data_IF_469852525183
#
_entry.id   IF_469852525183
#
_cell.length_a   1.000
_cell.length_b   1.000
_cell.length_c   1.000
_cell.angle_alpha   90.00
_cell.angle_beta   90.00
_cell.angle_gamma   90.00
#
_symmetry.space_group_name_H-M   'P 1'
#
loop_
_entity.id
_entity.type
_entity.pdbx_description
1 polymer ?
#
# COMPACT_ATOMS: atom_id res chain seq x y z
N UNK A 1 4.95 -8.63 -7.24
CA UNK A 1 4.37 -8.66 -6.34
C UNK A 1 3.16 -7.99 -6.68
N UNK A 2 2.36 -7.59 -5.75
CA UNK A 2 1.05 -7.19 -5.70
C UNK A 2 0.66 -5.68 -6.61
N UNK A 3 -0.11 -5.74 -7.50
CA UNK A 3 -0.25 -4.36 -8.54
C UNK A 3 -0.74 -3.32 -7.94
N UNK A 4 -0.93 -2.16 -7.95
CA UNK A 4 -1.62 -0.92 -7.32
C UNK A 4 -2.87 -0.97 -7.06
N UNK A 5 -4.06 -2.01 -7.71
CA UNK A 5 -5.46 -2.24 -7.78
C UNK A 5 -5.90 -1.28 -7.01
N UNK A 6 -6.32 -0.25 -8.01
CA UNK A 6 -6.50 1.20 -7.60
C UNK A 6 -6.54 1.59 -6.62
N UNK A 7 -5.32 1.51 -5.79
CA UNK A 7 -5.26 2.46 -3.99
C UNK A 7 -5.80 1.40 -3.26
N UNK A 8 -6.03 -0.05 -3.68
CA UNK A 8 -6.87 -1.29 -2.50
C UNK A 8 -6.11 -2.24 -2.57
N UNK A 9 -6.35 -2.77 -1.19
CA UNK A 9 -6.04 -2.68 -0.41
C UNK A 9 -4.18 -3.04 -0.17
N UNK A 10 -3.44 -2.12 0.88
CA UNK A 10 -2.11 -2.15 1.09
C UNK A 10 -1.61 -2.71 2.27
N UNK A 11 -0.17 -2.89 1.84
CA UNK A 11 0.37 -3.44 3.56
C UNK A 11 1.61 -2.30 3.78
N UNK A 12 1.04 -1.91 5.39
CA UNK A 12 2.08 -1.10 5.67
C UNK A 12 3.95 -2.20 6.25
N UNK A 13 4.53 -1.45 5.91
CA UNK A 13 6.08 -2.21 6.06
C UNK A 13 6.31 -1.15 7.80
N UNK A 14 6.44 -2.14 8.50
CA UNK A 14 7.56 -1.00 9.94
C UNK A 14 8.74 -1.28 10.30
N UNK A 15 9.46 -0.96 10.61
CA UNK A 15 10.91 -1.36 10.95
C UNK A 15 11.54 -0.75 12.40
N UNK A 16 11.90 -0.97 13.32
CA UNK A 16 12.80 -0.25 14.04
C UNK A 16 14.11 -0.95 14.38
N UNK A 17 15.28 -0.34 14.62
CA UNK A 17 16.52 -0.81 14.95
C UNK A 17 15.88 -1.07 16.74
N UNK A 18 16.57 -2.38 16.91
CA UNK A 18 16.42 -3.13 18.25
C UNK A 18 18.07 -2.60 18.95
N UNK A 19 17.81 -2.01 19.67
CA UNK A 19 19.08 -1.85 20.97
C UNK A 19 18.29 -2.10 22.20
N UNK A 20 19.36 -1.48 23.27
CA UNK A 20 18.59 -1.43 24.67
C UNK A 20 17.70 0.11 24.76
N UNK A 21 18.02 0.98 24.47
CA UNK A 21 17.14 2.12 24.57
C UNK A 21 15.79 1.82 23.68
N UNK A 22 15.23 1.08 22.78
CA UNK A 22 14.29 0.99 21.94
C UNK A 22 13.53 -0.32 22.28
N UNK A 23 13.76 -0.75 23.43
CA UNK A 23 12.64 -1.88 24.05
C UNK A 23 11.63 -1.78 24.48
N UNK A 24 11.18 0.06 24.61
CA UNK A 24 9.93 0.43 24.93
C UNK A 24 9.08 0.60 23.58
N UNK A 25 9.79 1.16 22.54
CA UNK A 25 9.20 1.33 21.06
C UNK A 25 8.70 -0.33 20.42
N UNK A 26 9.61 -1.04 20.28
CA UNK A 26 9.23 -2.37 19.95
C UNK A 26 8.03 -2.76 20.98
N UNK A 27 7.85 -2.62 22.71
CA UNK A 27 6.31 -3.08 23.28
C UNK A 27 5.31 -1.99 23.24
N UNK A 28 5.83 -0.72 22.29
CA UNK A 28 4.16 -0.23 21.73
C UNK A 28 3.71 -0.29 20.41
N UNK A 29 4.90 -0.82 19.46
CA UNK A 29 4.42 -1.05 18.27
C UNK A 29 3.27 -2.02 17.73
N UNK A 30 2.37 -1.44 17.13
CA UNK A 30 1.41 -2.73 17.00
C UNK A 30 1.92 -4.06 16.35
N UNK A 31 0.98 -5.01 16.49
CA UNK A 31 1.25 -6.11 15.73
C UNK A 31 1.49 -7.31 16.85
N UNK A 32 1.48 -8.41 15.90
CA UNK A 32 2.56 -10.15 17.28
C UNK A 32 3.64 -9.67 16.26
N UNK A 33 5.00 -10.51 17.13
CA UNK A 33 6.23 -10.79 17.25
C UNK A 33 5.82 -12.16 17.01
N UNK A 34 7.01 -12.92 16.39
CA UNK A 34 6.85 -13.75 16.23
C UNK A 34 8.63 -14.26 17.33
N UNK A 35 9.02 -15.15 17.97
CA UNK A 35 9.69 -15.12 19.18
C UNK A 35 10.48 -16.22 18.71
N UNK A 36 11.67 -16.95 19.62
CA UNK A 36 12.25 -17.80 19.28
C UNK A 36 11.92 -18.14 21.10
N UNK A 37 11.88 -19.32 21.41
CA UNK A 37 11.69 -20.01 22.63
C UNK A 37 12.42 -21.52 22.58
N UNK A 38 11.93 -22.35 23.93
CA UNK A 38 11.98 -23.54 24.23
C UNK A 38 10.66 -24.34 24.16
N UNK A 39 10.58 -25.55 23.18
CA UNK A 39 9.89 -26.44 24.11
C UNK A 39 9.56 -27.25 25.36
N UNK A 40 8.49 -27.55 25.88
CA UNK A 40 8.54 -28.79 27.01
C UNK A 40 10.02 -29.97 26.68
N UNK A 41 10.48 -30.30 25.22
CA UNK A 41 11.31 -30.99 25.73
C UNK A 41 12.82 -30.50 25.19
N UNK A 42 12.88 -29.13 25.29
CA UNK A 42 14.01 -28.67 25.43
C UNK A 42 14.82 -27.83 23.87
N UNK A 43 13.95 -28.50 22.80
CA UNK A 43 14.17 -28.07 21.52
C UNK A 43 13.58 -26.40 21.21
N UNK A 44 14.27 -25.99 20.17
CA UNK A 44 13.91 -24.49 19.29
C UNK A 44 12.34 -24.71 18.89
N UNK A 45 11.99 -24.05 19.56
CA UNK A 45 10.89 -23.34 19.07
C UNK A 45 10.29 -22.18 18.73
N UNK A 46 9.13 -21.14 17.34
CA UNK A 46 8.93 -20.39 16.96
C UNK A 46 7.87 -20.37 17.81
N UNK A 47 7.75 -19.07 18.55
CA UNK A 47 6.63 -19.07 19.24
C UNK A 47 5.78 -17.65 18.79
N UNK A 48 4.67 -17.44 18.47
CA UNK A 48 3.80 -15.89 18.67
C UNK A 48 3.53 -15.81 20.26
N UNK A 49 4.78 -14.41 19.97
CA UNK A 49 4.47 -13.64 21.68
C UNK A 49 2.93 -13.31 22.04
N UNK A 50 2.19 -13.46 23.30
CA UNK A 50 1.51 -12.85 23.33
C UNK A 50 1.78 -11.26 23.68
N UNK A 51 0.50 -10.51 22.39
CA UNK A 51 0.93 -9.14 22.72
C UNK A 51 -0.20 -8.82 23.84
N UNK A 52 0.39 -8.21 24.63
CA UNK A 52 -0.25 -6.93 25.81
C UNK A 52 -1.17 -5.94 25.18
N UNK A 53 -0.70 -5.89 24.33
CA UNK A 53 -0.75 -4.45 23.11
C UNK A 53 -2.54 -4.63 22.30
N UNK A 54 -3.01 -6.25 22.81
CA UNK A 54 -3.46 -6.22 21.23
C UNK A 54 -5.38 -5.71 22.00
N UNK A 55 -5.99 -5.18 20.65
CA UNK A 55 -7.60 -4.33 21.03
C UNK A 55 -7.56 -4.76 22.75
N UNK A 56 -8.47 -6.16 22.43
CA UNK A 56 -9.32 -6.71 23.23
C UNK A 56 -8.34 -6.78 24.76
N UNK A 57 -6.91 -6.97 24.65
CA UNK A 57 -6.52 -6.92 26.16
C UNK A 57 -6.31 -5.40 26.72
N UNK A 58 -5.99 -4.83 25.78
CA UNK A 58 -6.37 -2.97 25.94
C UNK A 58 -7.04 -2.50 26.02
N UNK A 59 -7.67 -2.27 25.20
CA UNK A 59 -9.71 -1.91 25.09
C UNK A 59 -9.03 -0.48 25.04
N UNK A 60 -9.60 0.66 25.88
CA UNK A 60 -9.19 1.89 25.82
C UNK A 60 -7.98 2.78 25.79
N UNK A 61 -6.56 1.74 26.07
CA UNK A 61 -5.20 1.87 25.85
C UNK A 61 -4.59 1.20 25.10
N UNK A 62 -5.64 0.85 23.82
CA UNK A 62 -4.91 0.55 22.59
C UNK A 62 -4.48 1.46 21.75
N UNK A 63 -3.29 1.21 21.18
CA UNK A 63 -3.01 2.16 20.24
C UNK A 63 -3.12 2.05 18.67
N UNK A 64 -3.62 1.28 18.84
CA UNK A 64 -3.92 0.58 17.20
C UNK A 64 -5.60 -0.43 16.78
N UNK A 65 -5.34 -0.18 15.63
CA UNK A 65 -6.83 -0.71 14.93
C UNK A 65 -6.50 -1.81 14.10
N UNK A 66 -6.17 -2.95 14.44
CA UNK A 66 -5.40 -4.21 13.48
C UNK A 66 -6.73 -4.68 13.14
N UNK A 67 -7.11 -5.23 11.66
CA UNK A 67 -8.30 -6.25 11.41
C UNK A 67 -7.75 -7.44 10.40
N UNK A 68 -8.01 -8.77 10.73
CA UNK A 68 -7.77 -10.13 9.83
C UNK A 68 -7.48 -9.57 8.64
N UNK A 69 -7.64 -8.77 7.92
CA UNK A 69 -7.57 -8.43 6.25
C UNK A 69 -5.85 -7.74 5.99
N UNK A 70 -5.29 -7.63 7.56
CA UNK A 70 -3.91 -7.25 7.39
C UNK A 70 -3.29 -8.45 7.25
N UNK A 71 -3.40 -9.69 8.16
CA UNK A 71 -2.53 -11.26 8.18
C UNK A 71 -3.02 -11.77 7.05
N UNK A 72 -4.19 -11.81 5.97
CA UNK A 72 -4.22 -12.22 4.63
C UNK A 72 -3.19 -11.49 3.99
N UNK A 73 -3.39 -10.41 3.85
CA UNK A 73 -1.88 -9.18 3.16
C UNK A 73 -0.68 -9.58 3.39
N UNK A 74 -0.42 -9.69 4.72
CA UNK A 74 0.96 -9.83 5.00
C UNK A 74 1.42 -11.79 4.66
N UNK A 75 0.58 -12.52 4.70
CA UNK A 75 0.50 -13.79 4.36
C UNK A 75 1.01 -13.58 2.77
N UNK A 76 0.25 -13.15 1.93
CA UNK A 76 0.35 -12.81 0.20
C UNK A 76 1.52 -12.05 0.21
N UNK A 77 1.92 -11.29 0.96
CA UNK A 77 3.46 -10.43 1.03
C UNK A 77 4.49 -11.61 0.96
N UNK A 78 4.57 -12.24 2.13
CA UNK A 78 5.08 -13.35 2.27
C UNK A 78 5.52 -14.52 1.11
N UNK A 79 4.41 -15.02 0.88
CA UNK A 79 4.36 -15.72 -0.49
C UNK A 79 5.62 -14.91 -1.72
N UNK A 80 5.32 -13.82 -2.08
CA UNK A 80 5.93 -12.84 -2.80
C UNK A 80 6.87 -12.40 -2.80
N UNK A 81 7.55 -12.42 -1.44
CA UNK A 81 8.98 -12.79 -1.29
C UNK A 81 10.05 -14.19 -1.15
N UNK A 82 8.64 -14.66 -0.83
CA UNK A 82 9.46 -16.54 -1.82
C UNK A 82 9.67 -16.54 -3.05
N UNK A 83 9.10 -15.96 -3.74
CA UNK A 83 8.79 -16.42 -4.86
C UNK A 83 9.69 -15.52 -5.68
N UNK A 84 10.58 -14.24 -5.02
CA UNK A 84 11.78 -13.51 -5.67
C UNK A 84 12.63 -13.89 -5.28
N UNK A 85 12.91 -14.07 -3.70
CA UNK A 85 13.78 -14.61 -3.24
C UNK A 85 14.51 -13.12 -3.13
N UNK A 86 15.74 -13.42 -2.63
CA UNK A 86 16.82 -12.56 -2.24
C UNK A 86 17.23 -11.72 -3.86
N UNK A 87 17.86 -12.96 -4.40
CA UNK A 87 18.17 -12.10 -5.69
C UNK A 87 17.47 -11.63 -6.87
N UNK A 88 16.13 -12.23 -6.67
CA UNK A 88 14.67 -11.70 -7.55
C UNK A 88 14.57 -10.13 -6.40
N UNK A 89 15.15 -9.78 -5.87
CA UNK A 89 14.74 -8.80 -4.83
C UNK A 89 15.20 -7.63 -5.45
N UNK A 90 16.98 -7.99 -5.46
CA UNK A 90 17.85 -7.51 -5.79
C UNK A 90 17.60 -6.60 -7.20
N UNK A 91 17.31 -7.63 -7.96
CA UNK A 91 17.06 -7.92 -9.57
C UNK A 91 15.88 -6.52 -9.68
N UNK A 92 14.85 -6.71 -8.91
CA UNK A 92 14.00 -6.10 -9.41
C UNK A 92 14.23 -4.30 -8.50
N UNK A 93 15.15 -4.26 -7.52
CA UNK A 93 15.37 -2.86 -7.81
C UNK A 93 15.99 -2.71 -8.32
N UNK A 94 17.51 -3.27 -8.78
CA UNK A 94 18.62 -2.51 -9.94
C UNK A 94 17.57 -2.08 -11.14
N UNK A 95 16.60 -3.01 -11.49
CA UNK A 95 15.67 -3.03 -13.13
C UNK A 95 15.52 -1.56 -12.83
N UNK A 96 14.32 -1.44 -11.73
CA UNK A 96 13.47 -0.03 -11.70
C UNK A 96 15.05 1.04 -11.71
N UNK A 97 15.77 0.88 -10.88
CA UNK A 97 16.60 2.16 -10.37
C UNK A 97 17.27 2.34 -11.58
N UNK A 98 17.49 1.54 -12.58
CA UNK A 98 18.33 1.66 -14.16
C UNK A 98 17.47 2.45 -15.30
N UNK A 99 16.10 1.67 -15.36
CA UNK A 99 15.31 2.76 -16.22
C UNK A 99 15.05 4.07 -15.57
N UNK A 100 15.17 4.10 -14.26
CA UNK A 100 14.76 5.68 -13.71
C UNK A 100 15.66 6.19 -13.95
N UNK A 101 17.20 5.76 -13.90
CA UNK A 101 18.37 7.14 -14.48
C UNK A 101 18.68 6.94 -15.89
N UNK A 102 18.08 6.15 -16.69
CA UNK A 102 18.08 5.96 -18.18
C UNK A 102 16.95 6.97 -18.76
N UNK A 103 15.84 7.20 -17.82
CA UNK A 103 14.96 8.09 -18.20
C UNK A 103 15.52 9.59 -17.84
N UNK A 104 15.87 9.39 -16.89
CA UNK A 104 16.26 10.91 -16.19
C UNK A 104 17.64 11.47 -17.49
N UNK A 105 18.51 10.31 -17.63
CA UNK A 105 19.74 10.84 -18.33
C UNK A 105 18.98 11.18 -19.53
N UNK A 106 18.65 10.59 -20.18
CA UNK A 106 17.82 10.98 -21.70
C UNK A 106 16.89 12.35 -21.58
N UNK A 107 15.89 12.67 -20.83
CA UNK A 107 14.97 13.20 -20.76
C UNK A 107 15.91 14.64 -20.54
N UNK A 108 16.76 14.76 -19.21
CA UNK A 108 17.31 15.97 -19.37
C UNK A 108 18.23 16.04 -19.96
N UNK A 109 18.52 15.29 -20.88
CA UNK A 109 18.84 16.28 -22.44
C UNK A 109 18.15 16.78 -23.52
N UNK A 110 16.72 17.08 -23.38
CA UNK A 110 15.94 17.57 -23.68
C UNK A 110 15.94 19.96 -22.76
N UNK A 111 15.94 20.91 -24.53
CA UNK A 111 15.72 21.43 -23.55
C UNK A 111 14.75 21.58 -22.78
N UNK A 112 14.58 22.83 -21.79
CA UNK A 112 13.37 22.66 -20.79
C UNK A 112 12.71 21.58 -20.24
N UNK A 113 13.61 20.26 -20.19
CA UNK A 113 13.28 19.59 -19.08
C UNK A 113 14.74 19.37 -17.77
N UNK A 114 14.48 19.46 -16.39
CA UNK A 114 15.43 19.08 -15.54
C UNK A 114 15.15 18.23 -14.03
N UNK A 115 15.80 17.76 -13.92
CA UNK A 115 15.59 17.04 -12.33
C UNK A 115 15.05 18.07 -11.43
N UNK A 116 13.59 18.61 -10.97
CA UNK A 116 13.35 19.20 -10.12
C UNK A 116 14.26 19.17 -8.71
N UNK A 117 14.95 17.60 -8.42
CA UNK A 117 15.66 17.82 -6.92
C UNK A 117 16.88 17.20 -7.07
N UNK A 118 17.56 18.11 -8.62
CA UNK A 118 19.10 17.63 -9.20
C UNK A 118 19.83 17.17 -8.31
N UNK A 119 20.06 17.54 -6.82
CA UNK A 119 21.19 17.18 -5.72
C UNK A 119 20.91 16.04 -4.87
N UNK A 120 19.42 15.37 -5.07
CA UNK A 120 18.65 14.46 -3.97
C UNK A 120 18.98 13.01 -4.89
N UNK A 121 19.12 12.01 -4.62
CA UNK A 121 19.24 10.56 -4.90
C UNK A 121 17.94 10.12 -5.08
N UNK A 122 17.31 9.76 -6.05
CA UNK A 122 16.25 9.09 -5.90
C UNK A 122 16.79 7.29 -6.34
N UNK A 123 15.44 6.19 -6.06
CA UNK A 123 15.19 5.11 -6.63
C UNK A 123 14.79 4.91 -7.84
N UNK A 124 13.63 5.13 -8.18
CA UNK A 124 12.56 4.57 -8.88
C UNK A 124 11.62 5.62 -9.57
N UNK A 125 11.81 6.48 -8.93
CA UNK A 125 10.77 7.83 -9.17
C UNK A 125 11.36 8.82 -9.20
N UNK A 126 11.74 9.21 -10.10
CA UNK A 126 12.75 11.16 -10.89
C UNK A 126 11.29 11.55 -10.84
N UNK A 127 11.47 12.86 -10.30
CA UNK A 127 10.84 14.42 -10.94
C UNK A 127 11.17 15.05 -11.35
N UNK A 128 10.59 15.47 -12.75
CA UNK A 128 10.45 16.17 -13.68
C UNK A 128 10.22 17.74 -13.79
N UNK A 129 11.03 18.95 -13.66
CA UNK A 129 10.36 20.49 -14.12
C UNK A 129 10.51 20.32 -15.33
N UNK A 130 9.32 20.57 -15.95
CA UNK A 130 8.91 20.85 -17.36
C UNK A 130 8.81 22.24 -17.97
N UNK A 131 9.28 23.32 -18.44
CA UNK A 131 9.45 23.99 -19.05
C UNK A 131 8.44 24.11 -20.44
N UNK A 132 7.79 25.50 -20.26
CA UNK A 132 6.97 25.67 -21.60
C UNK A 132 5.68 25.38 -21.90
N UNK A 133 5.05 23.86 -21.51
CA UNK A 133 4.04 23.49 -21.58
C UNK A 133 3.47 22.90 -19.98
N UNK A 134 2.31 23.01 -19.85
CA UNK A 134 1.70 22.67 -18.68
C UNK A 134 1.83 21.21 -18.10
N UNK A 135 2.20 20.57 -17.26
CA UNK A 135 2.39 18.98 -17.30
C UNK A 135 0.76 18.40 -17.53
N UNK A 136 -0.33 19.19 -17.14
CA UNK A 136 -1.17 18.41 -16.83
C UNK A 136 -1.82 18.36 -18.40
N UNK A 137 -1.10 18.79 -19.33
CA UNK A 137 -1.38 19.66 -20.97
C UNK A 137 -0.63 17.96 -21.79
N UNK A 138 0.64 18.02 -20.81
CA UNK A 138 1.34 16.76 -21.58
C UNK A 138 0.62 15.19 -21.08
N UNK A 139 0.54 14.92 -19.71
CA UNK A 139 -0.26 14.15 -19.63
C UNK A 139 -1.64 13.63 -20.80
N UNK A 140 -2.23 14.72 -20.67
CA UNK A 140 -3.72 14.44 -21.70
C UNK A 140 -3.31 14.47 -23.14
N UNK A 141 -2.43 14.64 -23.62
CA UNK A 141 -1.96 14.39 -24.87
C UNK A 141 -0.93 13.22 -24.99
N UNK A 142 -0.14 12.80 -24.13
CA UNK A 142 0.41 11.47 -23.93
C UNK A 142 -0.97 9.89 -24.22
N UNK A 143 -2.04 10.88 -22.62
CA UNK A 143 -3.29 9.85 -23.12
C UNK A 143 -3.75 9.44 -24.45
N UNK A 144 -4.01 11.06 -25.35
CA UNK A 144 -4.53 10.35 -26.30
C UNK A 144 -4.08 9.43 -27.46
N UNK A 145 -2.53 9.21 -27.26
CA UNK A 145 -1.58 8.53 -27.64
C UNK A 145 -1.29 7.27 -27.09
N UNK A 146 -2.48 6.83 -26.18
CA UNK A 146 -2.55 5.59 -25.60
C UNK A 146 -0.88 5.18 -24.46
N UNK A 147 -0.33 6.34 -24.72
CA UNK A 147 0.80 6.89 -23.42
C UNK A 147 0.32 7.44 -21.34
N UNK A 148 0.85 6.84 -21.22
CA UNK A 148 0.88 6.62 -19.61
C UNK A 148 2.46 7.57 -19.11
N UNK A 149 2.61 8.89 -18.72
CA UNK A 149 4.04 9.49 -18.72
C UNK A 149 4.35 9.82 -17.30
N UNK A 150 3.13 9.58 -16.41
CA UNK A 150 3.35 9.79 -15.02
C UNK A 150 2.39 10.29 -14.22
N UNK A 151 2.93 11.48 -13.11
CA UNK A 151 1.63 11.73 -12.91
C UNK A 151 2.38 14.03 -12.44
N UNK A 152 1.13 14.06 -12.65
CA UNK A 152 1.19 15.88 -11.68
C UNK A 152 1.63 15.55 -9.85
N UNK A 153 2.58 16.30 -10.14
CA UNK A 153 2.96 16.67 -8.55
C UNK A 153 2.91 17.88 -8.10
N UNK A 154 2.93 18.95 -8.95
CA UNK A 154 2.90 20.12 -8.58
C UNK A 154 2.40 20.74 -7.46
N UNK A 155 0.70 20.61 -6.95
CA UNK A 155 0.13 20.76 -6.17
C UNK A 155 1.04 20.28 -4.88
N UNK A 156 2.16 19.62 -4.76
CA UNK A 156 2.17 18.46 -3.53
C UNK A 156 3.75 19.19 -3.14
N UNK A 157 4.30 20.19 -3.60
CA UNK A 157 5.50 20.66 -3.18
C UNK A 157 5.54 22.38 -3.28
N UNK A 158 5.00 22.47 -2.28
CA UNK A 158 5.41 24.30 -1.61
C UNK A 158 6.35 24.92 -2.60
N UNK A 159 5.80 25.46 -3.49
CA UNK A 159 7.13 26.84 -3.75
C UNK A 159 7.88 25.89 -5.35
N UNK A 160 7.30 24.94 -5.68
CA UNK A 160 7.54 24.48 -6.91
C UNK A 160 6.32 24.52 -7.97
N UNK A 161 6.20 24.22 -9.45
CA UNK A 161 5.61 24.21 -10.05
C UNK A 161 6.33 23.36 -11.08
N UNK A 162 4.97 22.64 -12.25
CA UNK A 162 4.99 22.13 -13.61
C UNK A 162 5.84 20.87 -13.38
N UNK A 163 5.61 19.96 -11.99
CA UNK A 163 6.49 18.72 -11.78
C UNK A 163 5.47 17.55 -12.20
N UNK A 164 6.52 16.91 -12.95
CA UNK A 164 5.90 15.45 -13.16
C UNK A 164 6.67 14.44 -12.86
N UNK A 165 6.34 13.40 -11.90
CA UNK A 165 6.55 12.29 -11.46
C UNK A 165 6.50 11.39 -12.27
N UNK A 166 7.59 10.39 -12.99
CA UNK A 166 7.32 9.23 -13.56
C UNK A 166 8.06 8.03 -12.57
N UNK A 167 7.50 7.01 -12.38
CA UNK A 167 7.81 5.94 -11.83
C UNK A 167 7.73 4.32 -12.76
N UNK A 168 8.80 4.12 -12.09
CA UNK A 168 9.42 2.47 -12.48
C UNK A 168 9.44 1.59 -12.07
N UNK A 169 9.17 0.53 -12.69
CA UNK A 169 8.79 -0.83 -11.59
C UNK A 169 10.13 -1.89 -12.26
N UNK A 170 10.12 -3.27 -11.88
CA UNK A 170 11.16 -4.41 -12.60
C UNK A 170 10.32 -4.79 -14.08
N UNK A 171 9.06 -4.11 -14.06
CA UNK A 171 8.98 -4.46 -15.81
C UNK A 171 9.29 -3.60 -16.71
N UNK A 172 9.62 -3.82 -17.94
CA UNK A 172 10.64 -3.50 -19.05
C UNK A 172 9.56 -2.26 -19.74
N UNK A 173 10.22 -1.11 -19.94
CA UNK A 173 9.62 0.22 -20.07
C UNK A 173 10.29 0.56 -21.36
N UNK A 174 9.96 0.53 -22.72
CA UNK A 174 10.26 1.51 -23.69
C UNK A 174 10.64 2.71 -23.64
N UNK A 175 12.07 3.21 -22.83
CA UNK A 175 12.05 4.28 -22.78
C UNK A 175 12.54 5.57 -24.14
N UNK A 176 12.60 4.76 -25.28
CA UNK A 176 12.21 5.32 -26.52
C UNK A 176 11.14 6.28 -26.48
N UNK A 177 10.49 5.55 -26.70
CA UNK A 177 8.52 6.24 -26.81
C UNK A 177 8.18 7.43 -25.65
N UNK A 178 8.80 7.27 -24.73
CA UNK A 178 8.97 8.89 -23.60
C UNK A 178 9.69 10.09 -24.30
N UNK A 179 10.61 9.54 -24.69
CA UNK A 179 11.56 10.31 -25.15
C UNK A 179 11.08 10.75 -26.67
N UNK A 180 10.61 9.77 -27.91
CA UNK A 180 9.66 10.26 -28.81
C UNK A 180 8.75 11.29 -28.36
N UNK A 181 8.07 10.96 -27.67
CA UNK A 181 6.73 11.77 -27.33
C UNK A 181 7.21 13.27 -27.12
N UNK A 182 8.12 13.29 -26.15
CA UNK A 182 8.57 14.94 -25.39
C UNK A 182 8.96 15.65 -26.90
N UNK A 183 9.86 14.55 -27.80
CA UNK A 183 9.92 15.44 -29.36
C UNK A 183 9.18 15.83 -30.02
N UNK A 184 7.88 14.76 -29.89
CA UNK A 184 6.59 15.37 -30.33
C UNK A 184 6.43 16.60 -30.20
N UNK A 185 6.49 16.98 -28.92
CA UNK A 185 5.53 17.75 -28.22
C UNK A 185 6.39 19.26 -28.49
N UNK A 186 7.57 19.31 -28.95
CA UNK A 186 8.57 20.22 -29.58
C UNK A 186 9.84 20.49 -28.37
N UNK A 187 9.85 19.60 -27.65
CA UNK A 187 10.76 19.25 -26.80
C UNK A 187 12.74 19.35 -27.20
N UNK A 188 13.47 19.83 -27.67
CA UNK A 188 14.88 19.45 -28.45
C UNK A 188 15.42 19.14 -28.06
N UNK A 189 16.54 18.50 -28.28
CA UNK A 189 17.81 18.17 -28.22
C UNK A 189 18.77 19.59 -27.67
N UNK A 190 19.00 19.56 -26.21
CA UNK A 190 19.81 20.40 -25.58
C UNK A 190 21.56 20.58 -26.02
N UNK A 191 22.18 21.42 -25.45
CA UNK A 191 23.23 21.86 -25.72
C UNK A 191 24.45 21.17 -25.07
N UNK A 192 23.99 20.50 -23.69
CA UNK A 192 24.35 19.75 -22.75
C UNK A 192 23.68 18.72 -22.06
N UNK A 193 24.20 17.90 -21.75
CA UNK A 193 23.58 16.33 -20.72
C UNK A 193 23.63 17.14 -19.49
N UNK A 194 22.71 17.27 -18.48
CA UNK A 194 23.02 17.62 -17.19
C UNK A 194 23.16 16.99 -16.54
N UNK A 195 23.83 17.88 -15.10
CA UNK A 195 24.26 17.41 -14.35
C UNK A 195 24.13 16.11 -13.91
N UNK A 196 25.28 14.88 -13.86
CA UNK A 196 24.90 13.92 -13.74
C UNK A 196 24.11 12.91 -12.94
N UNK A 197 23.55 11.73 -12.70
CA UNK A 197 22.31 11.58 -11.99
C UNK A 197 22.95 11.21 -10.50
N UNK A 198 22.18 12.04 -9.27
CA UNK A 198 23.08 11.41 -8.22
C UNK A 198 22.95 10.09 -7.77
N UNK A 199 24.12 9.34 -7.70
CA UNK A 199 24.17 8.12 -7.15
C UNK A 199 24.18 7.60 -5.37
N UNK A 200 23.44 6.39 -5.28
CA UNK A 200 23.20 5.90 -3.84
C UNK A 200 24.28 5.85 -3.00
N UNK A 201 24.35 6.21 -1.91
CA UNK A 201 25.24 6.48 -1.34
C UNK A 201 25.55 5.04 -0.79
N UNK A 202 26.80 4.29 -0.55
CA UNK A 202 27.07 2.80 -0.49
C UNK A 202 26.52 2.87 1.20
N UNK A 203 26.93 3.67 1.82
CA UNK A 203 26.89 3.93 3.38
C UNK A 203 24.71 3.27 3.62
N UNK A 204 23.93 3.56 2.70
CA UNK A 204 22.38 3.40 2.66
C UNK A 204 21.99 2.33 2.01
N UNK A 205 23.16 1.76 1.81
CA UNK A 205 23.26 0.38 0.45
C UNK A 205 23.42 -0.54 1.98
N UNK A 206 22.73 -1.98 1.74
CA UNK A 206 22.61 -3.04 2.66
C UNK A 206 24.19 -3.73 1.87
N UNK A 207 25.25 -4.16 2.64
CA UNK A 207 26.67 -4.37 3.05
C UNK A 207 26.35 -5.97 2.96
N UNK A 208 25.24 -6.46 3.72
CA UNK A 208 25.40 -8.35 3.56
C UNK A 208 23.76 -8.63 3.19
N UNK A 209 23.61 -10.03 2.81
CA UNK A 209 22.83 -10.48 2.22
C UNK A 209 21.66 -10.91 3.28
N UNK A 210 20.55 -10.74 3.30
CA UNK A 210 19.65 -10.66 4.13
C UNK A 210 19.26 -12.11 4.42
N UNK A 211 19.84 -13.12 3.39
CA UNK A 211 19.47 -14.74 3.37
C UNK A 211 17.79 -15.09 3.16
N UNK A 212 17.38 -14.19 2.46
CA UNK A 212 16.28 -14.34 2.09
C UNK A 212 15.88 -15.36 0.92
N UNK A 213 15.61 -16.94 1.29
CA UNK A 213 15.43 -18.22 0.54
C UNK A 213 14.55 -17.32 -0.45
N UNK A 214 14.66 -17.89 -1.98
CA UNK A 214 14.11 -17.78 -3.14
C UNK A 214 13.53 -19.25 -3.41
N UNK A 215 12.04 -19.52 -3.64
CA UNK A 215 11.40 -20.74 -4.15
C UNK A 215 10.48 -20.85 -5.60
N UNK A 216 10.68 -21.66 -5.73
CA UNK A 216 9.78 -22.16 -7.07
C UNK A 216 7.94 -22.17 -7.13
N UNK A 217 7.61 -21.63 -7.71
CA UNK A 217 6.10 -21.55 -7.77
C UNK A 217 5.53 -23.06 -7.01
N UNK A 218 5.88 -23.90 -7.83
CA UNK A 218 5.08 -25.37 -7.43
C UNK A 218 5.28 -25.67 -5.78
N UNK A 219 6.76 -25.47 -5.44
CA UNK A 219 7.21 -25.62 -3.89
C UNK A 219 6.72 -24.30 -2.74
N UNK A 220 6.15 -23.39 -3.18
CA UNK A 220 5.08 -22.68 -2.35
C UNK A 220 3.85 -22.64 -2.25
N UNK A 221 3.47 -22.99 -3.68
CA UNK A 221 1.94 -23.83 -3.70
C UNK A 221 2.09 -25.07 -2.73
N UNK A 222 2.59 -25.57 -2.68
CA UNK A 222 2.98 -26.92 -2.01
C UNK A 222 3.14 -26.77 -0.88
N UNK A 223 4.09 -25.81 0.10
CA UNK A 223 4.01 -24.90 1.25
C UNK A 223 3.05 -24.37 1.86
N UNK A 224 2.61 -23.82 1.44
CA UNK A 224 1.05 -22.87 1.75
C UNK A 224 -0.24 -24.15 1.60
N UNK A 225 -0.06 -25.18 0.78
CA UNK A 225 -1.18 -26.10 0.76
C UNK A 225 -0.56 -27.07 2.11
N UNK A 226 0.15 -27.62 2.67
CA UNK A 226 0.74 -28.35 3.15
C UNK A 226 0.89 -27.75 4.73
N UNK A 227 0.88 -25.62 5.29
CA UNK A 227 0.24 -25.01 6.53
C UNK A 227 -1.02 -25.32 6.42
N UNK A 228 -2.13 -24.97 5.41
CA UNK A 228 -3.52 -25.11 4.91
C UNK A 228 -3.50 -26.47 6.04
N UNK A 229 -3.51 -27.12 5.53
CA UNK A 229 -3.57 -28.72 6.13
C UNK A 229 -3.51 -28.83 7.96
N UNK A 230 -2.91 -27.61 8.29
CA UNK A 230 -2.73 -27.77 10.30
C UNK A 230 -3.74 -26.76 10.34
N UNK A 231 -4.32 -26.31 9.61
CA UNK A 231 -6.08 -25.04 10.02
C UNK A 231 -7.02 -25.76 9.90
N UNK A 232 -8.10 -25.36 10.40
CA UNK A 232 -9.32 -25.84 10.11
C UNK A 232 -9.94 -24.47 8.94
N UNK A 233 -10.56 -25.13 7.37
CA UNK A 233 -10.54 -24.10 6.43
C UNK A 233 -12.31 -24.15 6.58
N UNK A 234 -13.27 -23.32 6.00
CA UNK A 234 -14.18 -23.43 5.61
C UNK A 234 -14.46 -24.70 4.47
N UNK A 235 -13.78 -25.07 3.96
CA UNK A 235 -13.53 -25.58 2.22
C UNK A 235 -13.23 -26.70 3.03
N UNK A 236 -13.02 -27.70 4.35
CA UNK A 236 -12.94 -28.45 4.70
C UNK A 236 -13.42 -28.97 6.03
N UNK A 237 -14.27 -28.31 6.44
CA UNK A 237 -14.92 -28.43 7.86
C UNK A 237 -16.07 -27.14 8.18
N UNK A 238 -17.18 -27.65 8.67
CA UNK A 238 -18.26 -26.59 9.47
C UNK A 238 -16.92 -26.10 10.31
N UNK A 239 -17.05 -25.10 10.47
CA UNK A 239 -16.32 -24.10 11.09
C UNK A 239 -16.87 -23.11 11.66
N UNK A 240 -16.53 -23.05 12.67
CA UNK A 240 -17.79 -21.75 13.54
C UNK A 240 -16.89 -20.72 13.79
N UNK A 241 -17.32 -19.52 12.71
CA UNK A 241 -16.66 -18.17 12.71
C UNK A 241 -17.27 -17.50 13.44
N UNK A 242 -16.13 -17.13 14.21
CA UNK A 242 -15.62 -15.61 15.08
C UNK A 242 -15.88 -14.63 14.71
N UNK A 243 -15.87 -14.02 13.61
CA UNK A 243 -15.83 -12.78 12.76
C UNK A 243 -16.42 -12.43 11.56
N UNK A 244 -16.09 -11.94 10.77
CA UNK A 244 -16.98 -11.92 8.97
C UNK A 244 -16.70 -13.23 8.12
N UNK A 245 -17.56 -13.36 7.33
CA UNK A 245 -17.61 -14.52 6.21
C UNK A 245 -16.73 -13.84 5.19
N UNK A 246 -15.04 -13.38 5.59
CA UNK A 246 -13.91 -13.64 5.15
C UNK A 246 -12.93 -14.86 4.88
N UNK A 247 -13.63 -15.96 5.60
CA UNK A 247 -12.80 -17.49 5.86
C UNK A 247 -13.19 -18.21 4.33
N UNK A 248 -14.63 -17.72 3.88
CA UNK A 248 -15.00 -18.14 2.97
C UNK A 248 -15.09 -17.61 1.48
N UNK A 249 -14.68 -17.65 0.40
CA UNK A 249 -14.70 -17.02 -0.74
C UNK A 249 -14.23 -17.92 -2.41
N UNK A 250 -15.02 -17.93 -2.71
CA UNK A 250 -15.38 -18.53 -4.22
C UNK A 250 -14.56 -18.62 -4.96
N UNK A 251 -13.66 -19.28 -5.54
CA UNK A 251 -12.81 -19.47 -6.43
C UNK A 251 -12.52 -18.02 -7.57
N UNK A 252 -14.00 -17.53 -7.89
CA UNK A 252 -14.16 -17.30 -9.06
C UNK A 252 -14.10 -15.43 -8.57
N UNK A 253 -14.41 -15.14 -7.51
CA UNK A 253 -14.17 -13.99 -7.17
C UNK A 253 -12.51 -13.94 -6.78
N UNK A 254 -11.49 -14.81 -6.49
CA UNK A 254 -10.03 -14.29 -6.29
C UNK A 254 -10.14 -14.38 -7.95
N UNK A 255 -10.41 -15.09 -8.78
CA UNK A 255 -9.78 -15.00 -10.36
C UNK A 255 -10.52 -14.07 -10.81
N UNK A 256 -11.43 -13.24 -10.51
CA UNK A 256 -12.27 -12.02 -11.30
C UNK A 256 -11.30 -11.07 -10.62
N UNK A 257 -11.15 -11.02 -9.34
CA UNK A 257 -10.27 -9.89 -8.56
C UNK A 257 -8.67 -10.09 -9.52
N UNK A 258 -8.16 -10.90 -9.25
CA UNK A 258 -6.75 -10.67 -10.33
C UNK A 258 -6.73 -10.52 -11.92
N UNK A 259 -7.65 -10.32 -12.38
CA UNK A 259 -7.58 -9.65 -13.57
C UNK A 259 -6.67 -8.53 -13.43
N UNK A 260 -5.43 -8.42 -14.68
CA UNK A 260 -4.78 -7.33 -15.25
C UNK A 260 -5.66 -5.81 -14.96
N UNK A 261 -6.54 -5.90 -15.42
CA UNK A 261 -7.37 -3.99 -15.56
C UNK A 261 -7.83 -3.74 -14.42
N UNK A 262 -7.60 -4.92 -13.40
CA UNK A 262 -8.01 -4.11 -11.60
C UNK A 262 -6.58 -4.18 -10.80
N UNK A 263 -5.72 -5.43 -10.99
CA UNK A 263 -4.81 -5.19 -9.81
C UNK A 263 -3.89 -4.51 -10.74
N UNK A 264 -3.11 -3.94 -11.74
CA UNK A 264 -2.32 -2.74 -12.54
C UNK A 264 -2.90 -1.37 -12.77
N UNK A 265 -3.98 -1.13 -12.38
CA UNK A 265 -4.77 -0.18 -12.25
C UNK A 265 -4.33 0.92 -11.05
N UNK A 266 -3.75 2.25 -11.33
CA UNK A 266 -3.01 3.14 -10.70
C UNK A 266 -3.93 3.37 -9.95
N UNK A 267 -4.18 3.93 -8.79
CA UNK A 267 -5.27 5.26 -7.86
C UNK A 267 -5.47 6.46 -8.98
N UNK A 268 -4.09 7.13 -9.31
CA UNK A 268 -3.82 8.37 -9.78
C UNK A 268 -3.90 7.97 -11.08
N UNK A 269 -4.61 7.09 -11.77
CA UNK A 269 -4.40 6.96 -13.71
C UNK A 269 -5.42 8.47 -13.74
N UNK A 270 -5.84 9.12 -14.98
CA UNK A 270 -6.44 9.42 -15.52
C UNK A 270 -7.82 9.28 -14.95
N UNK A 271 -8.80 9.75 -14.62
CA UNK A 271 -10.08 9.47 -14.39
C UNK A 271 -10.85 9.00 -15.49
N UNK A 272 -10.77 9.23 -17.08
CA UNK A 272 -10.99 9.00 -18.16
C UNK A 272 -10.71 7.13 -18.39
N UNK A 273 -9.64 6.79 -18.16
CA UNK A 273 -8.86 5.40 -18.25
C UNK A 273 -9.40 4.61 -17.03
N UNK A 274 -10.12 5.00 -16.15
CA UNK A 274 -10.66 4.33 -14.68
C UNK A 274 -12.33 3.88 -14.55
N UNK A 275 -12.74 4.32 -15.69
CA UNK A 275 -14.29 4.79 -15.50
C UNK A 275 -15.04 3.20 -15.39
N UNK A 276 -14.18 1.89 -15.88
CA UNK A 276 -14.75 0.56 -15.31
C UNK A 276 -14.82 0.26 -13.63
N UNK A 277 -13.82 0.31 -13.13
CA UNK A 277 -13.60 0.87 -11.47
C UNK A 277 -14.24 1.63 -10.85
N UNK A 278 -14.41 2.85 -11.29
CA UNK A 278 -15.26 4.09 -10.81
C UNK A 278 -16.87 2.93 -10.84
N UNK A 279 -17.25 2.87 -11.83
CA UNK A 279 -18.40 2.15 -12.82
C UNK A 279 -19.01 0.67 -11.22
N UNK A 280 -18.03 -0.11 -11.30
CA UNK A 280 -17.99 -0.96 -10.24
C UNK A 280 -18.25 -0.59 -8.94
N UNK A 281 -17.72 0.19 -8.22
CA UNK A 281 -17.76 1.11 -7.10
C UNK A 281 -19.24 1.92 -7.04
N UNK A 282 -19.42 2.30 -8.00
CA UNK A 282 -20.85 3.53 -8.17
C UNK A 282 -21.87 1.86 -7.59
N UNK A 283 -21.80 1.04 -8.50
CA UNK A 283 -22.52 0.05 -8.47
C UNK A 283 -23.18 -0.71 -7.28
N UNK A 284 -21.42 -1.12 -6.17
CA UNK A 284 -21.41 -1.51 -5.28
C UNK A 284 -21.96 -0.47 -4.06
N UNK A 285 -21.66 0.79 -4.42
CA UNK A 285 -22.49 1.40 -3.53
C UNK A 285 -24.36 1.31 -3.68
N UNK A 286 -24.85 1.83 -4.73
CA UNK A 286 -26.69 1.65 -4.69
C UNK A 286 -26.33 0.57 -4.55
N UNK A 287 -26.30 -1.04 -4.82
CA UNK A 287 -27.11 -2.33 -3.98
C UNK A 287 -27.20 -2.02 -2.74
N UNK A 288 -25.60 -1.50 -2.00
CA UNK A 288 -26.02 -1.86 -0.15
C UNK A 288 -26.68 -0.53 0.05
N UNK A 289 -27.07 0.86 -1.00
CA UNK A 289 -27.98 1.65 -0.51
C UNK A 289 -29.37 0.81 -0.33
N UNK A 290 -29.87 -0.23 -1.48
CA UNK A 290 -31.12 -0.30 -1.55
C UNK A 290 -31.26 -1.48 -0.68
N UNK A 291 -29.94 -2.73 -0.31
CA UNK A 291 -30.19 -3.56 0.86
C UNK A 291 -30.04 -3.04 2.00
N UNK A 292 -29.87 -1.89 2.20
CA UNK A 292 -29.81 -1.28 3.74
C UNK A 292 -30.69 0.03 3.99
N UNK A 293 -31.47 0.32 3.06
CA UNK A 293 -31.99 1.52 3.07
C UNK A 293 -31.39 2.85 3.72
N UNK A 294 -30.28 2.63 3.89
CA UNK A 294 -29.47 3.93 4.22
C UNK A 294 -29.31 5.20 3.40
N UNK A 295 -29.10 6.12 3.09
CA UNK A 295 -29.27 7.52 2.77
C UNK A 295 -28.01 7.39 1.56
N UNK A 296 -26.76 6.72 2.04
CA UNK A 296 -25.33 6.67 1.47
C UNK A 296 -24.36 5.50 2.05
N UNK A 297 -23.70 4.89 1.27
CA UNK A 297 -22.76 3.89 1.10
C UNK A 297 -20.99 4.39 0.99
N UNK A 298 -20.27 4.30 1.56
CA UNK A 298 -18.76 4.58 1.23
C UNK A 298 -18.41 3.28 1.02
N UNK A 299 -17.18 2.89 0.27
CA UNK A 299 -16.80 1.90 -0.20
C UNK A 299 -14.80 2.24 0.28
N UNK A 300 -14.78 3.18 1.14
CA UNK A 300 -13.10 3.73 1.40
C UNK A 300 -12.68 2.88 2.35
N UNK A 301 -13.46 2.73 3.11
CA UNK A 301 -13.32 1.91 5.15
C UNK A 301 -12.82 0.31 3.95
N UNK A 302 -11.14 0.16 4.04
CA UNK A 302 -10.30 -1.11 4.11
C UNK A 302 -10.97 -2.58 4.84
N UNK A 303 -11.40 -2.02 5.78
CA UNK A 303 -11.48 -3.08 7.03
C UNK A 303 -12.41 -2.73 7.75
N UNK A 304 -13.72 -3.47 8.58
CA UNK A 304 -14.87 -3.13 9.58
C UNK A 304 -14.11 -2.12 10.48
N UNK A 305 -13.04 -2.97 11.27
CA UNK A 305 -12.66 -1.44 12.48
C UNK A 305 -12.78 -0.03 11.60
N UNK A 306 -12.10 0.15 10.30
CA UNK A 306 -11.79 1.79 9.72
C UNK A 306 -13.85 2.19 9.67
N UNK A 307 -14.06 0.99 8.92
CA UNK A 307 -15.85 1.14 8.80
C UNK A 307 -16.60 1.94 10.80
N UNK A 308 -16.17 1.39 11.81
CA UNK A 308 -16.35 1.73 12.74
C UNK A 308 -15.87 3.04 12.90
N UNK A 309 -14.59 3.56 12.26
CA UNK A 309 -13.57 4.99 12.43
C UNK A 309 -14.48 5.90 11.86
N UNK A 310 -14.93 5.27 10.42
CA UNK A 310 -16.27 6.75 9.45
C UNK A 310 -17.35 7.29 10.46
N UNK A 311 -17.89 5.67 10.75
CA UNK A 311 -19.28 6.31 11.49
C UNK A 311 -19.05 7.14 12.88
N UNK A 312 -17.93 7.01 13.31
CA UNK A 312 -18.18 7.29 15.05
C UNK A 312 -17.34 8.70 14.58
N UNK A 313 -16.92 9.20 13.61
CA UNK A 313 -16.44 10.50 13.05
C UNK A 313 -17.36 11.19 12.15
N UNK A 314 -18.13 10.21 11.57
CA UNK A 314 -19.61 11.01 10.96
C UNK A 314 -20.50 11.63 12.33
N UNK A 315 -20.57 10.25 13.74
CA UNK A 315 -21.38 10.83 14.83
C UNK A 315 -20.72 12.53 15.09
N UNK A 316 -19.29 12.71 15.41
CA UNK A 316 -18.48 13.96 16.12
C UNK A 316 -18.60 14.96 15.28
N UNK A 317 -18.87 14.66 13.57
CA UNK A 317 -19.12 15.48 12.94
C UNK A 317 -20.52 15.99 13.43
N UNK A 318 -21.66 15.21 13.02
CA UNK A 318 -23.11 15.84 13.51
C UNK A 318 -23.19 16.26 14.86
N UNK A 319 -22.01 16.03 15.80
CA UNK A 319 -22.82 16.49 17.03
C UNK A 319 -22.49 18.45 16.89
N UNK A 320 -20.79 18.33 16.45
CA UNK A 320 -20.23 19.16 16.45
C UNK A 320 -21.05 20.65 15.37
N UNK A 321 -21.39 20.39 14.43
CA UNK A 321 -22.09 21.03 13.60
C UNK A 321 -23.44 21.79 14.28
N UNK A 322 -23.95 20.71 15.60
CA UNK A 322 -24.91 21.65 16.22
C UNK A 322 -24.10 22.35 17.24
N UNK A 323 -23.51 22.27 17.34
CA UNK A 323 -22.28 22.95 18.86
C UNK A 323 -22.57 22.40 19.89
N UNK A 324 -22.71 21.09 19.80
CA UNK A 324 -22.56 19.81 21.06
C UNK A 324 -21.79 18.97 21.44
N UNK A 325 -20.53 19.97 21.32
CA UNK A 325 -19.16 19.28 21.87
C UNK A 325 -19.03 18.39 22.55
N UNK A 326 -19.71 18.68 23.67
CA UNK A 326 -19.88 18.25 25.38
C UNK A 326 -20.24 16.74 25.05
N UNK A 327 -20.58 15.62 24.01
CA UNK A 327 -20.44 14.41 23.81
C UNK A 327 -19.26 13.71 23.53
N UNK A 328 -18.58 13.56 24.61
CA UNK A 328 -17.11 13.02 24.26
C UNK A 328 -16.94 11.59 24.87
N UNK A 329 -18.17 10.90 25.47
CA UNK A 329 -17.95 9.71 26.17
C UNK A 329 -18.81 8.61 24.80
N UNK A 330 -18.33 7.52 24.67
CA UNK A 330 -19.01 6.20 24.16
C UNK A 330 -18.88 5.62 25.29
N UNK A 331 -20.16 4.76 25.43
CA UNK A 331 -20.89 3.88 26.43
C UNK A 331 -20.53 2.57 25.08
N UNK A 332 -19.53 1.32 26.26
CA UNK A 332 -19.08 0.36 24.87
C UNK A 332 -19.59 -0.86 25.62
N UNK A 333 -20.37 -2.05 25.85
CA UNK A 333 -20.51 -2.98 26.28
C UNK A 333 -19.26 -3.97 26.79
N UNK A 334 -18.63 -4.48 27.93
CA UNK A 334 -17.68 -5.35 28.39
C UNK A 334 -17.80 -6.60 27.06
N UNK A 335 -18.56 -6.90 26.83
CA UNK A 335 -18.65 -7.82 25.94
C UNK A 335 -18.32 -7.42 24.25
N UNK A 336 -18.26 -6.25 24.32
CA UNK A 336 -18.33 -6.00 22.68
C UNK A 336 -16.56 -6.05 22.34
N UNK A 337 -16.63 -6.27 20.77
CA UNK A 337 -15.20 -6.44 20.13
C UNK A 337 -13.91 -5.53 20.55
N UNK A 338 -12.96 -5.71 20.48
CA UNK A 338 -11.46 -4.53 20.89
C UNK A 338 -11.65 -3.64 20.08
N UNK A 339 -12.09 -3.64 18.81
CA UNK A 339 -12.06 -2.80 17.92
C UNK A 339 -12.87 -1.34 18.55
N UNK A 340 -14.03 -1.65 19.08
CA UNK A 340 -15.11 -0.50 19.76
C UNK A 340 -14.35 0.26 20.45
N UNK A 341 -13.78 -0.29 21.28
CA UNK A 341 -12.84 0.72 22.59
C UNK A 341 -11.58 1.05 22.03
N UNK A 342 -10.70 0.37 20.57
CA UNK A 342 -9.66 1.07 20.15
C UNK A 342 -10.01 2.31 18.70
N UNK A 343 -11.35 2.18 18.48
CA UNK A 343 -12.26 2.34 17.73
C UNK A 343 -12.44 4.21 18.19
N UNK A 344 -13.06 4.00 19.34
CA UNK A 344 -13.79 5.41 19.86
C UNK A 344 -12.56 6.29 20.57
N UNK A 345 -11.33 5.79 21.02
CA UNK A 345 -9.65 6.18 21.48
C UNK A 345 -9.47 7.35 20.84
N UNK A 346 -9.26 6.34 19.01
CA UNK A 346 -8.54 6.84 18.11
C UNK A 346 -9.54 7.98 17.34
N UNK A 347 -10.71 8.01 17.43
CA UNK A 347 -11.80 8.97 17.22
C UNK A 347 -11.43 10.33 18.23
N UNK A 348 -10.98 10.15 19.24
CA UNK A 348 -10.71 11.33 20.24
C UNK A 348 -11.84 11.23 21.54
N UNK A 349 -12.82 10.23 21.70
CA UNK A 349 -13.38 10.10 22.57
C UNK A 349 -12.63 8.95 24.03
N UNK A 350 -13.82 9.42 24.59
CA UNK A 350 -13.09 8.36 26.17
C UNK A 350 -14.41 7.04 26.07
N UNK A 351 -14.14 6.14 25.97
CA UNK A 351 -14.89 4.83 26.33
C UNK A 351 -15.55 4.82 27.84
N UNK A 352 -16.52 4.11 28.02
CA UNK A 352 -17.13 4.00 29.27
C UNK A 352 -18.10 2.31 29.29
#
# INVERSE_FOLDING_TARGET
>A
AIGPNFGGPGLGLFGTRFNENNRSVIRQSPGRYVGKGKDLAGRESLLMVLSTREQHIRKDKATSNICSNQAFLATLAGAALLARGEKGMAEAFATGRRQAVEAAETLTGLDGIELAFGGAPFVNEPVFRIEGKPVAELIESARQQGLHIGTDVSDRVIGEHNLLKISFSDRPVDGKLLVDFFKGMGYTAGKEASRGIPEIDASDCRANAVGLPGMEDDAIAAYYSKLGDLNVSPDDACYPLGSCTMKYNPHINDWAANLPEFTETHPQAPLEDVQGNLHLLHEIQTWFTGITGLAGVTTQPVAGAQGELVGIKMFQAYHRDRGDDARDVILIPDSAHGTNFATAIMAGYRSK
#
